data_IF_662157775810
#
_entry.id   IF_662157775810
#
_cell.length_a   1.000
_cell.length_b   1.000
_cell.length_c   1.000
_cell.angle_alpha   90.00
_cell.angle_beta   90.00
_cell.angle_gamma   90.00
#
_symmetry.space_group_name_H-M   'P 1'
#
loop_
_entity.id
_entity.type
_entity.pdbx_description
1 polymer ?
#
# COMPACT_ATOMS: atom_id res chain seq x y z
N UNK A 1 60.85 -54.52 -21.77
CA UNK A 1 60.88 -54.90 -23.14
C UNK A 1 60.38 -53.55 -23.71
N UNK A 2 61.49 -53.32 -24.97
CA UNK A 2 61.16 -52.52 -26.01
C UNK A 2 60.82 -50.68 -26.02
N UNK A 3 61.46 -49.84 -25.95
CA UNK A 3 61.18 -49.33 -27.10
C UNK A 3 60.24 -49.20 -27.90
N UNK A 4 59.74 -48.12 -29.07
CA UNK A 4 60.47 -46.92 -29.75
C UNK A 4 59.00 -45.98 -29.92
N UNK A 5 58.74 -44.41 -30.34
CA UNK A 5 59.91 -43.54 -30.21
C UNK A 5 58.80 -42.35 -30.81
N UNK A 6 59.00 -40.84 -30.16
CA UNK A 6 58.66 -39.93 -30.94
C UNK A 6 58.94 -38.44 -30.07
N UNK A 7 59.23 -37.65 -30.59
CA UNK A 7 60.01 -36.83 -31.32
C UNK A 7 60.21 -35.63 -31.46
N UNK A 8 61.80 -35.15 -31.94
CA UNK A 8 62.00 -33.31 -31.76
C UNK A 8 61.83 -33.00 -32.88
N UNK A 9 62.08 -31.81 -33.00
CA UNK A 9 62.07 -30.26 -34.05
C UNK A 9 60.47 -29.98 -34.12
N UNK A 10 60.27 -28.65 -34.42
CA UNK A 10 60.86 -27.95 -34.73
C UNK A 10 60.00 -26.05 -34.64
N UNK A 11 60.95 -25.21 -33.76
CA UNK A 11 60.63 -23.51 -33.74
C UNK A 11 60.64 -23.11 -34.97
N UNK A 12 59.57 -22.55 -35.44
CA UNK A 12 60.07 -21.12 -36.05
C UNK A 12 59.98 -19.81 -34.98
N UNK A 13 60.88 -18.72 -34.84
CA UNK A 13 60.72 -17.43 -34.63
C UNK A 13 60.21 -17.09 -35.85
N UNK A 14 59.21 -16.57 -35.85
CA UNK A 14 58.41 -15.28 -36.81
C UNK A 14 57.79 -13.92 -36.52
N UNK A 15 58.10 -12.89 -36.92
CA UNK A 15 57.87 -11.60 -36.06
C UNK A 15 55.99 -11.31 -36.17
N UNK A 16 55.95 -10.75 -35.06
CA UNK A 16 55.07 -9.27 -35.44
C UNK A 16 53.89 -9.37 -36.38
N UNK A 17 52.94 -9.02 -35.89
CA UNK A 17 51.69 -8.47 -36.06
C UNK A 17 50.62 -8.22 -35.22
N UNK A 18 50.38 -7.35 -35.00
CA UNK A 18 48.98 -7.31 -33.69
C UNK A 18 47.58 -7.61 -33.85
N UNK A 19 46.90 -7.74 -32.93
CA UNK A 19 45.45 -7.49 -32.66
C UNK A 19 45.12 -7.61 -31.13
N UNK A 20 45.32 -6.77 -30.40
CA UNK A 20 44.35 -6.23 -29.45
C UNK A 20 43.28 -6.48 -29.20
N UNK A 21 42.34 -7.87 -28.94
CA UNK A 21 40.57 -7.70 -28.71
C UNK A 21 40.81 -8.25 -27.42
N UNK A 22 41.62 -7.20 -26.47
CA UNK A 22 40.52 -5.60 -25.95
C UNK A 22 38.87 -6.39 -25.73
N UNK A 23 39.48 -6.51 -24.08
CA UNK A 23 37.61 -6.65 -22.92
C UNK A 23 37.30 -5.53 -23.39
N UNK A 24 35.82 -5.24 -23.56
CA UNK A 24 34.96 -4.74 -23.54
C UNK A 24 33.45 -4.56 -23.19
N UNK A 25 33.03 -6.17 -23.34
CA UNK A 25 31.87 -6.58 -23.15
C UNK A 25 31.18 -6.47 -21.31
N UNK A 26 32.15 -6.62 -20.64
CA UNK A 26 31.90 -6.48 -19.20
C UNK A 26 31.24 -5.28 -18.68
N UNK A 27 31.75 -4.10 -18.98
CA UNK A 27 31.35 -2.72 -18.62
C UNK A 27 29.86 -2.13 -19.40
N UNK A 28 29.87 -2.35 -20.24
CA UNK A 28 28.61 -1.87 -21.66
C UNK A 28 27.80 -2.90 -21.50
N UNK A 29 27.65 -4.55 -21.40
CA UNK A 29 26.81 -5.45 -21.55
C UNK A 29 26.16 -5.29 -19.36
N UNK A 30 26.98 -4.89 -18.53
CA UNK A 30 26.65 -4.17 -17.43
C UNK A 30 25.18 -3.17 -17.31
N UNK A 31 25.74 -2.24 -17.90
CA UNK A 31 25.09 -0.73 -18.24
C UNK A 31 23.84 -1.16 -18.86
N UNK A 32 23.66 -1.32 -19.62
CA UNK A 32 22.42 -1.96 -20.75
C UNK A 32 21.56 -2.25 -20.17
N UNK A 33 21.81 -3.82 -19.11
CA UNK A 33 21.53 -4.32 -17.78
C UNK A 33 20.71 -3.42 -16.98
N UNK A 34 20.90 -2.51 -16.64
CA UNK A 34 21.40 -1.85 -15.45
C UNK A 34 20.31 -0.78 -15.93
N UNK A 35 20.12 -0.26 -16.89
CA UNK A 35 19.23 0.63 -17.40
C UNK A 35 17.83 0.25 -18.03
N UNK A 36 18.34 -0.83 -18.47
CA UNK A 36 17.05 -1.86 -18.68
C UNK A 36 15.95 -2.06 -17.55
N UNK A 37 16.82 -2.80 -16.45
CA UNK A 37 15.96 -2.94 -15.08
C UNK A 37 15.65 -1.39 -14.39
N UNK A 38 16.06 -0.46 -14.35
CA UNK A 38 15.46 1.14 -14.06
C UNK A 38 14.40 1.35 -15.12
N UNK A 39 14.49 1.43 -16.33
CA UNK A 39 13.33 1.28 -17.00
C UNK A 39 11.85 0.86 -17.05
N UNK A 40 12.10 -0.26 -16.79
CA UNK A 40 11.16 -1.26 -16.40
C UNK A 40 10.44 -0.85 -15.08
N UNK A 41 11.29 -0.68 -14.08
CA UNK A 41 10.85 -0.59 -12.81
C UNK A 41 9.96 1.04 -12.88
N UNK A 42 10.43 1.89 -13.36
CA UNK A 42 9.96 3.32 -13.79
C UNK A 42 8.55 3.53 -14.63
N UNK A 43 8.77 2.18 -15.79
CA UNK A 43 7.07 1.94 -16.38
C UNK A 43 6.33 1.66 -15.52
N UNK A 44 6.76 0.90 -14.79
CA UNK A 44 5.68 0.04 -13.88
C UNK A 44 5.29 0.93 -12.71
N UNK A 45 5.85 1.87 -11.91
CA UNK A 45 5.98 2.50 -11.05
C UNK A 45 4.97 4.07 -11.42
N UNK A 46 5.36 4.60 -13.01
CA UNK A 46 4.33 5.24 -13.74
C UNK A 46 3.19 4.89 -13.78
N UNK A 47 2.51 3.75 -14.12
CA UNK A 47 1.45 3.04 -14.07
C UNK A 47 0.50 2.90 -13.20
N UNK A 48 1.05 2.86 -11.72
CA UNK A 48 0.68 2.81 -10.43
C UNK A 48 -0.67 3.53 -10.53
N UNK A 49 -1.52 3.66 -10.34
CA UNK A 49 -2.91 4.13 -9.87
C UNK A 49 -4.00 3.92 -8.78
N UNK A 50 -4.93 4.28 -8.50
CA UNK A 50 -5.88 4.01 -7.82
C UNK A 50 -7.10 4.55 -7.61
N UNK A 51 -7.75 4.54 -8.92
CA UNK A 51 -8.85 5.31 -9.44
C UNK A 51 -10.00 4.43 -8.68
N UNK A 52 -11.00 5.43 -7.63
CA UNK A 52 -11.95 4.92 -7.18
C UNK A 52 -13.27 4.83 -8.40
N UNK A 53 -14.04 4.15 -8.64
CA UNK A 53 -15.41 4.31 -9.52
C UNK A 53 -16.15 5.78 -9.19
N UNK A 54 -16.00 6.11 -10.48
CA UNK A 54 -17.24 7.33 -11.08
C UNK A 54 -18.39 7.27 -9.80
N UNK A 55 -18.43 8.29 -9.11
CA UNK A 55 -19.90 8.78 -7.89
C UNK A 55 -19.45 8.04 -6.67
N UNK A 56 -18.37 6.97 -6.33
CA UNK A 56 -18.09 6.49 -4.98
C UNK A 56 -17.31 8.24 -4.61
N UNK A 57 -18.27 8.24 -2.95
CA UNK A 57 -17.60 9.88 -2.35
C UNK A 57 -16.23 9.03 -1.88
N UNK A 58 -14.86 10.07 -1.79
CA UNK A 58 -13.74 9.15 -1.06
C UNK A 58 -13.92 9.17 0.77
N UNK A 59 -13.89 7.87 0.89
CA UNK A 59 -13.94 7.89 2.67
C UNK A 59 -13.45 9.34 3.56
N UNK A 60 -13.89 9.99 4.33
CA UNK A 60 -13.51 10.73 5.60
C UNK A 60 -13.83 9.62 6.93
N UNK A 61 -13.06 9.28 7.59
CA UNK A 61 -13.64 8.59 9.04
C UNK A 61 -13.80 10.28 9.66
N UNK A 62 -14.60 10.12 10.65
CA UNK A 62 -15.46 11.38 11.90
C UNK A 62 -14.03 11.87 12.66
N UNK A 63 -13.23 11.01 13.10
CA UNK A 63 -12.43 11.25 13.64
C UNK A 63 -12.54 11.80 14.93
N UNK A 64 -11.81 12.29 16.00
CA UNK A 64 -11.93 12.89 17.06
C UNK A 64 -13.31 13.81 17.47
N UNK A 65 -14.23 13.02 17.65
CA UNK A 65 -15.49 14.27 17.70
C UNK A 65 -15.50 14.99 18.79
N UNK A 66 -15.59 16.52 18.69
CA UNK A 66 -15.58 17.52 19.96
C UNK A 66 -17.24 17.28 20.86
N UNK A 67 -16.70 17.23 21.89
CA UNK A 67 -18.39 17.31 23.46
C UNK A 67 -19.14 18.30 22.85
N UNK A 68 -19.02 19.49 22.23
CA UNK A 68 -19.75 20.91 21.75
C UNK A 68 -20.22 20.54 20.19
N UNK A 69 -19.91 19.81 19.40
CA UNK A 69 -20.03 19.09 17.95
C UNK A 69 -21.63 18.36 17.83
N UNK A 70 -22.58 18.79 18.27
CA UNK A 70 -23.78 17.91 18.09
C UNK A 70 -24.03 17.44 16.48
N UNK A 71 -23.51 18.43 15.91
CA UNK A 71 -23.84 17.43 14.28
C UNK A 71 -23.15 15.99 14.50
N UNK A 72 -21.47 16.24 14.38
CA UNK A 72 -20.69 15.05 14.21
C UNK A 72 -21.13 14.14 15.37
N UNK A 73 -21.84 14.25 16.42
CA UNK A 73 -22.12 13.25 17.51
C UNK A 73 -23.35 12.99 17.49
N UNK A 74 -24.42 13.46 16.52
CA UNK A 74 -25.42 12.46 15.98
C UNK A 74 -25.41 11.79 14.94
N UNK A 75 -24.70 11.88 13.84
CA UNK A 75 -24.02 11.56 12.63
C UNK A 75 -23.47 10.09 13.08
N UNK A 76 -22.34 10.14 14.54
CA UNK A 76 -22.08 9.02 14.74
C UNK A 76 -22.70 7.93 15.87
N UNK A 77 -23.94 8.44 16.30
CA UNK A 77 -24.91 7.49 17.09
C UNK A 77 -25.43 7.22 15.77
N UNK A 78 -25.89 7.44 14.68
CA UNK A 78 -26.81 7.04 13.67
C UNK A 78 -25.83 5.89 13.02
N UNK A 79 -24.27 5.79 12.73
CA UNK A 79 -23.77 4.59 12.21
C UNK A 79 -23.73 3.64 12.98
N UNK A 80 -23.48 4.34 14.90
CA UNK A 80 -23.44 3.13 15.84
C UNK A 80 -24.71 2.38 16.00
N UNK A 81 -25.60 2.58 15.71
CA UNK A 81 -27.38 2.32 15.61
C UNK A 81 -27.27 0.82 14.52
N UNK A 82 -26.59 1.67 13.20
CA UNK A 82 -26.67 0.74 12.05
C UNK A 82 -25.46 -0.21 12.53
N UNK A 83 -24.37 -0.24 12.96
CA UNK A 83 -23.33 -1.49 13.54
C UNK A 83 -24.38 -2.34 14.55
N UNK A 84 -24.87 -1.61 15.42
CA UNK A 84 -25.61 -2.39 16.29
C UNK A 84 -26.65 -3.29 16.00
N UNK A 85 -27.10 -3.14 14.74
CA UNK A 85 -28.32 -3.61 14.33
C UNK A 85 -27.78 -5.05 13.28
N UNK A 86 -26.38 -4.47 12.48
CA UNK A 86 -25.83 -5.15 12.19
C UNK A 86 -24.87 -6.31 12.37
N UNK A 87 -24.45 -5.92 14.23
CA UNK A 87 -23.90 -7.08 14.78
C UNK A 87 -24.57 -7.65 16.12
N UNK A 88 -25.74 -7.14 16.28
CA UNK A 88 -26.85 -8.05 16.83
C UNK A 88 -26.07 -7.54 18.69
N UNK A 89 -25.15 -6.37 18.51
CA UNK A 89 -24.46 -5.89 19.96
C UNK A 89 -24.71 -4.98 20.49
N UNK A 90 -24.01 -4.74 21.97
CA UNK A 90 -24.38 -3.78 22.68
C UNK A 90 -24.23 -2.17 21.98
N UNK A 91 -24.62 -0.80 22.97
CA UNK A 91 -24.63 -0.25 22.10
C UNK A 91 -23.00 0.92 22.34
N UNK A 92 -22.29 -0.12 23.22
CA UNK A 92 -21.15 0.21 23.25
C UNK A 92 -20.45 -0.82 22.72
N UNK A 93 -20.34 -1.74 22.15
CA UNK A 93 -19.36 -2.73 21.96
C UNK A 93 -19.83 -2.32 20.14
N UNK A 94 -21.24 -1.88 19.80
CA UNK A 94 -20.99 -1.56 18.67
C UNK A 94 -20.36 0.05 18.14
N UNK A 95 -20.00 0.71 19.19
CA UNK A 95 -19.48 2.05 19.19
C UNK A 95 -17.74 1.44 19.08
N UNK A 96 -17.45 0.77 19.56
CA UNK A 96 -15.78 0.07 19.43
C UNK A 96 -15.67 -0.53 17.88
N UNK A 97 -16.54 -1.28 17.20
CA UNK A 97 -16.60 -1.88 16.37
C UNK A 97 -16.84 -0.70 14.91
N UNK A 98 -17.47 0.24 15.57
CA UNK A 98 -17.70 1.26 14.70
C UNK A 98 -16.63 1.96 14.26
N UNK A 99 -15.90 2.19 15.30
CA UNK A 99 -14.21 2.95 15.44
C UNK A 99 -13.31 2.12 15.07
N UNK A 100 -13.03 1.07 14.94
CA UNK A 100 -12.23 -0.32 14.22
C UNK A 100 -12.51 0.23 12.66
N UNK A 101 -13.71 0.19 12.48
CA UNK A 101 -14.10 -0.07 10.93
C UNK A 101 -13.93 0.93 9.93
N UNK A 102 -13.83 2.18 11.03
CA UNK A 102 -13.27 3.85 10.21
C UNK A 102 -12.28 3.86 9.86
N UNK A 103 -10.87 3.55 10.85
CA UNK A 103 -9.93 3.38 10.72
C UNK A 103 -9.14 2.54 9.13
N UNK A 104 -10.14 1.27 9.05
CA UNK A 104 -9.83 0.48 8.00
C UNK A 104 -9.18 0.70 6.63
N UNK A 105 -10.03 2.24 5.82
CA UNK A 105 -9.83 2.24 4.55
C UNK A 105 -8.01 3.10 4.56
N UNK A 106 -8.60 4.19 5.58
CA UNK A 106 -7.34 5.47 5.84
C UNK A 106 -5.61 4.24 6.00
N UNK A 107 -6.01 3.58 6.57
CA UNK A 107 -4.85 1.83 6.56
C UNK A 107 -4.65 1.43 5.14
N UNK A 108 -5.47 1.01 4.51
CA UNK A 108 -4.58 0.95 2.89
C UNK A 108 -4.86 1.74 1.95
N UNK A 109 -5.26 3.01 2.43
CA UNK A 109 -4.57 4.44 1.71
C UNK A 109 -3.24 4.68 2.25
N UNK A 110 -2.79 4.48 3.61
CA UNK A 110 -1.20 4.71 3.79
C UNK A 110 -0.58 3.70 3.57
N UNK A 111 -0.83 2.28 3.56
CA UNK A 111 -0.22 1.12 3.01
C UNK A 111 -0.31 1.16 1.05
N UNK A 112 -0.97 2.24 0.62
CA UNK A 112 -0.15 2.46 -0.95
C UNK A 112 0.07 2.93 -1.05
N UNK A 113 0.56 4.51 0.23
CA UNK A 113 1.40 5.85 -0.14
C UNK A 113 2.97 4.97 0.14
N UNK A 114 2.59 4.09 1.44
CA UNK A 114 4.06 3.50 1.91
C UNK A 114 5.02 3.02 0.80
N UNK A 115 3.78 1.73 -0.05
CA UNK A 115 4.33 0.92 -0.86
C UNK A 115 4.93 1.90 -2.30
N UNK A 116 4.04 3.11 -2.57
CA UNK A 116 4.77 3.99 -3.61
C UNK A 116 6.08 4.44 -3.31
N UNK A 117 6.55 4.86 -1.97
CA UNK A 117 7.17 5.85 -1.47
C UNK A 117 8.66 4.63 -1.41
N UNK A 118 8.00 3.46 -1.14
CA UNK A 118 9.05 2.30 -1.02
C UNK A 118 9.77 1.77 -2.53
N UNK A 119 8.60 1.87 -3.50
CA UNK A 119 9.35 1.94 -5.19
C UNK A 119 9.96 3.07 -5.45
N UNK A 120 9.72 4.27 -5.05
CA UNK A 120 10.72 5.63 -5.63
C UNK A 120 12.02 5.89 -4.30
N UNK A 121 12.38 5.55 -3.34
CA UNK A 121 13.53 5.45 -2.72
C UNK A 121 14.62 4.22 -2.84
N UNK A 122 14.16 2.95 -3.12
CA UNK A 122 14.61 1.90 -4.45
C UNK A 122 15.01 2.03 -5.31
N UNK A 123 14.32 2.51 -6.34
CA UNK A 123 14.58 3.20 -7.56
C UNK A 123 15.61 4.47 -7.53
N UNK A 124 15.89 5.44 -6.05
CA UNK A 124 16.46 6.53 -6.40
C UNK A 124 17.61 5.76 -5.87
N UNK A 125 17.96 5.28 -4.99
CA UNK A 125 19.19 3.87 -4.30
C UNK A 125 19.79 3.27 -5.45
N UNK A 126 18.89 2.88 -6.56
CA UNK A 126 19.58 2.07 -7.14
C UNK A 126 20.44 3.08 -8.42
N UNK A 127 20.06 4.02 -8.64
CA UNK A 127 20.74 5.59 -9.71
C UNK A 127 21.56 5.83 -8.79
N UNK A 128 21.68 5.46 -7.37
CA UNK A 128 22.89 6.04 -6.55
C UNK A 128 24.24 5.17 -6.21
N UNK A 129 23.91 3.96 -7.08
CA UNK A 129 24.64 2.84 -6.64
C UNK A 129 24.55 2.60 -5.26
N UNK A 130 23.88 2.68 -4.27
CA UNK A 130 23.34 2.22 -2.97
C UNK A 130 22.39 1.31 -2.91
N UNK A 131 22.11 0.63 -3.66
CA UNK A 131 21.03 -0.14 -3.60
C UNK A 131 21.80 -1.53 -3.29
N UNK A 132 21.03 -1.88 -1.75
CA UNK A 132 21.74 -2.91 -1.12
C UNK A 132 21.00 -4.32 -0.96
N UNK A 133 20.05 -4.27 -1.68
CA UNK A 133 18.85 -5.59 -1.34
C UNK A 133 19.22 -6.44 -2.17
N UNK A 134 19.13 -7.57 -1.52
CA UNK A 134 19.40 -8.99 -2.01
C UNK A 134 18.46 -9.42 -3.85
N UNK A 135 17.55 -9.14 -3.25
CA UNK A 135 16.56 -8.72 -4.70
C UNK A 135 16.28 -8.04 -5.73
N UNK A 136 16.43 -8.24 -6.89
CA UNK A 136 16.50 -7.29 -8.01
C UNK A 136 15.97 -6.39 -7.93
N UNK A 137 15.88 -5.01 -8.66
CA UNK A 137 15.45 -4.05 -8.26
C UNK A 137 13.69 -4.18 -8.59
N UNK A 138 13.49 -4.73 -9.96
CA UNK A 138 12.61 -4.74 -10.78
C UNK A 138 11.81 -6.14 -10.23
N UNK A 139 12.38 -7.09 -9.27
CA UNK A 139 11.58 -7.90 -8.73
C UNK A 139 11.17 -7.30 -7.32
N UNK A 140 11.70 -6.66 -6.92
CA UNK A 140 11.47 -5.89 -5.54
C UNK A 140 10.62 -5.02 -5.78
N UNK A 141 10.39 -3.93 -6.98
CA UNK A 141 9.91 -3.09 -7.67
C UNK A 141 8.48 -3.53 -7.97
N UNK A 142 7.95 -4.95 -8.30
CA UNK A 142 7.22 -6.15 -8.96
C UNK A 142 6.48 -6.15 -7.68
N UNK A 143 7.15 -6.68 -6.32
CA UNK A 143 6.63 -6.92 -5.34
C UNK A 143 6.04 -5.62 -4.29
N UNK A 144 6.41 -4.77 -4.49
CA UNK A 144 5.63 -3.22 -3.86
C UNK A 144 4.58 -3.09 -4.68
N UNK A 145 4.45 -3.24 -6.35
CA UNK A 145 3.40 -2.64 -6.87
C UNK A 145 2.47 -3.83 -6.96
N UNK A 146 2.61 -5.28 -6.21
CA UNK A 146 1.32 -6.15 -6.05
C UNK A 146 0.71 -6.13 -4.76
N UNK A 147 1.36 -5.22 -3.67
CA UNK A 147 1.21 -5.09 -2.30
C UNK A 147 0.13 -3.45 -2.43
N UNK A 148 0.93 -2.77 -3.19
CA UNK A 148 0.01 -1.60 -3.94
C UNK A 148 -0.87 -1.95 -4.59
N UNK A 149 -1.13 -2.95 -5.67
CA UNK A 149 -2.82 -3.25 -6.47
C UNK A 149 -3.33 -3.82 -5.14
N UNK A 150 -2.83 -4.47 -4.10
CA UNK A 150 -3.66 -5.17 -2.87
C UNK A 150 -4.36 -4.37 -2.17
N UNK A 151 -3.56 -3.19 -1.60
CA UNK A 151 -3.77 -2.68 -0.71
C UNK A 151 -4.94 -1.58 -1.75
N UNK A 152 -5.14 -1.11 -2.97
CA UNK A 152 -5.67 -0.66 -3.81
C UNK A 152 -7.25 -1.39 -3.51
N UNK A 153 -6.85 -2.48 -4.08
CA UNK A 153 -8.49 -2.92 -3.72
C UNK A 153 -9.13 -3.65 -2.62
N UNK A 154 -8.59 -3.44 -1.32
CA UNK A 154 -8.84 -3.12 -0.56
C UNK A 154 -9.61 -1.63 0.44
N UNK A 155 -9.10 -0.54 -0.23
CA UNK A 155 -9.66 0.89 -0.31
C UNK A 155 -10.94 1.04 -0.90
N UNK A 156 -10.70 0.41 -2.57
CA UNK A 156 -11.92 0.35 -2.95
C UNK A 156 -12.99 -0.15 -2.07
N UNK A 157 -12.86 -1.51 -1.98
CA UNK A 157 -14.07 -2.48 -1.31
C UNK A 157 -14.49 -1.31 0.06
N UNK A 158 -13.58 -0.33 0.94
CA UNK A 158 -13.91 -0.13 2.07
C UNK A 158 -14.74 1.27 1.93
N UNK A 159 -14.16 1.59 0.71
CA UNK A 159 -15.05 3.08 0.11
C UNK A 159 -16.17 2.74 -0.47
N UNK A 160 -16.42 1.18 -0.89
CA UNK A 160 -17.80 1.01 -1.05
C UNK A 160 -18.70 0.38 -0.17
N UNK A 161 -18.14 -0.26 0.61
CA UNK A 161 -18.72 -0.53 2.49
C UNK A 161 -19.20 1.49 2.52
N UNK A 162 -18.73 2.11 2.89
CA UNK A 162 -18.89 3.56 3.32
C UNK A 162 -19.85 4.34 2.61
N UNK A 163 -20.35 3.99 1.52
CA UNK A 163 -21.26 4.65 0.51
C UNK A 163 -22.68 3.91 0.35
N UNK A 164 -22.62 2.11 0.95
CA UNK A 164 -23.95 1.89 1.40
C UNK A 164 -23.97 1.57 2.57
N UNK A 165 -22.97 1.83 3.71
CA UNK A 165 -23.80 2.73 4.69
C UNK A 165 -24.12 4.06 4.66
N UNK A 166 -23.70 4.96 4.00
CA UNK A 166 -23.81 6.12 3.73
C UNK A 166 -25.77 6.43 3.70
N UNK A 167 -25.99 5.13 2.63
CA UNK A 167 -27.64 4.98 1.95
C UNK A 167 -28.16 4.03 3.18
N UNK A 168 -27.65 2.74 4.10
CA UNK A 168 -28.23 3.07 4.99
C UNK A 168 -28.63 3.94 6.31
N UNK A 169 -28.05 4.60 6.07
CA UNK A 169 -28.47 6.08 6.96
C UNK A 169 -29.44 6.89 7.08
N UNK A 170 -29.84 6.67 5.56
CA UNK A 170 -31.12 7.18 4.25
C UNK A 170 -32.00 6.89 4.75
N UNK A 171 -32.12 5.50 5.27
CA UNK A 171 -33.11 4.69 5.67
C UNK A 171 -33.55 4.43 6.92
N UNK A 172 -32.53 4.75 7.98
CA UNK A 172 -32.58 4.47 9.53
C UNK A 172 -33.34 5.87 9.54
N UNK A 173 -33.03 7.24 8.86
CA UNK A 173 -33.60 8.46 9.01
C UNK A 173 -34.93 8.52 8.50
N UNK A 174 -35.22 7.59 7.73
CA UNK A 174 -37.10 7.65 7.71
C UNK A 174 -37.89 7.08 8.64
N UNK A 175 -37.59 6.36 9.91
CA UNK A 175 -37.81 5.70 10.93
C UNK A 175 -38.53 6.66 11.92
N UNK A 176 -40.30 6.66 11.98
CA UNK A 176 -40.81 7.38 12.63
C UNK A 176 -40.28 7.79 14.25
N UNK A 177 -39.62 6.90 15.09
CA UNK A 177 -38.67 7.38 16.21
C UNK A 177 -37.19 6.63 15.90
N UNK A 178 -36.47 7.52 16.50
CA UNK A 178 -35.19 7.86 16.64
C UNK A 178 -34.67 8.14 17.63
N UNK A 179 -34.81 6.86 18.55
CA UNK A 179 -34.43 6.82 19.99
C UNK A 179 -32.67 6.50 20.29
N UNK A 180 -32.11 6.56 18.91
CA UNK A 180 -30.49 6.58 18.83
C UNK A 180 -30.33 7.89 19.02
N UNK A 181 -30.68 8.79 18.40
CA UNK A 181 -30.41 9.96 18.62
C UNK A 181 -29.95 10.78 20.22
N UNK A 182 -30.86 9.80 21.14
CA UNK A 182 -30.90 10.62 22.39
C UNK A 182 -29.41 10.61 22.85
N UNK A 183 -29.14 12.19 23.35
CA UNK A 183 -27.72 12.40 23.69
C UNK A 183 -27.66 11.26 24.94
N UNK A 184 -28.64 11.13 26.04
CA UNK A 184 -28.02 9.79 27.19
C UNK A 184 -27.37 8.31 26.42
N UNK A 185 -27.46 8.51 25.35
CA UNK A 185 -26.73 7.20 24.90
C UNK A 185 -25.23 7.24 24.46
N UNK A 186 -24.51 7.14 25.38
CA UNK A 186 -22.92 7.61 25.18
C UNK A 186 -21.83 7.29 23.83
N UNK A 187 -21.09 7.89 23.13
CA UNK A 187 -20.24 7.28 22.56
C UNK A 187 -18.57 7.00 23.39
N UNK A 188 -17.64 5.80 22.40
CA UNK A 188 -16.94 5.76 23.38
C UNK A 188 -15.83 6.75 23.43
N UNK A 189 -14.89 6.68 24.50
CA UNK A 189 -13.83 7.54 24.61
C UNK A 189 -13.22 7.96 23.25
N UNK A 190 -12.79 6.71 22.83
CA UNK A 190 -12.10 6.40 21.71
C UNK A 190 -12.55 7.41 20.70
N UNK A 191 -14.35 7.37 20.08
CA UNK A 191 -14.13 8.31 19.50
C UNK A 191 -14.60 9.71 19.91
N UNK A 192 -14.20 10.18 21.02
CA UNK A 192 -14.72 11.81 21.65
C UNK A 192 -13.42 12.48 22.28
N UNK A 193 -12.82 13.52 21.98
CA UNK A 193 -12.28 14.72 21.42
C UNK A 193 -12.16 15.31 23.31
N UNK A 194 -11.50 14.76 24.46
CA UNK A 194 -11.61 15.44 25.31
C UNK A 194 -10.58 14.53 26.97
N UNK A 195 -10.01 15.10 27.97
CA UNK A 195 -10.05 15.09 29.33
C UNK A 195 -10.75 14.15 30.08
N UNK A 196 -12.08 14.44 29.81
CA UNK A 196 -12.94 13.72 30.46
C UNK A 196 -13.49 12.50 30.19
N UNK A 197 -12.59 11.40 29.43
CA UNK A 197 -12.73 10.44 29.00
C UNK A 197 -12.12 9.36 30.13
N UNK A 198 -13.03 9.31 31.25
CA UNK A 198 -12.29 8.31 32.29
C UNK A 198 -12.42 6.86 32.14
N UNK A 199 -11.23 6.12 31.92
CA UNK A 199 -11.80 4.75 31.78
C UNK A 199 -12.39 4.34 32.84
N UNK A 200 -14.18 3.90 32.60
CA UNK A 200 -14.72 3.09 33.36
C UNK A 200 -14.25 1.47 33.34
#
# INVERSE_FOLDING_TARGET
>A
MKKTHALLMSLPLAFLLGCNASGSTTEQEQQDVTDTTYFKAQALRQSLSCPLPKGTRAFKPLGNIKPDDVKTQALAREYVELKRRETEASWQSAAQYFNQDQYSAENWKARMRDNLAAIDDSMLAYRKNSYNFATPLDEYVQSQADQYHQACKQYIQANQEWVDKDRALERLRQEKKQPWLDQTRPLTCSMMAGKNCYDD
#
